data_IF_560727426454
#
_entry.id   IF_560727426454
#
_cell.length_a   1.000
_cell.length_b   1.000
_cell.length_c   1.000
_cell.angle_alpha   90.00
_cell.angle_beta   90.00
_cell.angle_gamma   90.00
#
_symmetry.space_group_name_H-M   'P 1'
#
loop_
_entity.id
_entity.type
_entity.pdbx_description
1 polymer ?
#
# COMPACT_ATOMS: atom_id res chain seq x y z
N UNK A 1 13.11 -29.97 7.22
CA UNK A 1 12.25 -29.16 6.67
C UNK A 1 12.36 -28.75 5.66
N UNK A 2 12.21 -29.14 4.43
CA UNK A 2 12.72 -28.04 3.73
C UNK A 2 11.07 -26.86 3.53
N UNK A 3 11.86 -25.51 3.45
CA UNK A 3 10.48 -24.67 3.28
C UNK A 3 11.18 -24.45 2.13
N UNK A 4 9.61 -24.82 0.78
CA UNK A 4 9.61 -24.67 -0.34
C UNK A 4 8.59 -23.81 -0.55
N UNK A 5 9.50 -22.78 -1.02
CA UNK A 5 8.61 -21.32 -1.95
C UNK A 5 8.64 -21.27 -3.26
N UNK A 6 7.40 -21.14 -3.44
CA UNK A 6 6.82 -21.35 -4.74
C UNK A 6 6.42 -19.24 -5.37
N UNK A 7 7.39 -19.26 -6.38
CA UNK A 7 7.14 -17.65 -6.67
C UNK A 7 6.29 -17.46 -7.30
N UNK A 8 6.10 -15.92 -7.78
CA UNK A 8 5.03 -16.21 -8.61
C UNK A 8 5.94 -16.19 -10.38
N UNK A 9 5.43 -16.12 -11.50
CA UNK A 9 5.99 -16.35 -12.78
C UNK A 9 6.83 -14.55 -12.69
N UNK A 10 7.78 -14.54 -13.27
CA UNK A 10 8.19 -13.48 -12.82
C UNK A 10 7.53 -11.67 -14.08
N UNK A 11 6.89 -12.33 -14.82
CA UNK A 11 6.13 -11.61 -15.60
C UNK A 11 5.10 -11.09 -14.96
N UNK A 12 4.35 -11.98 -13.76
CA UNK A 12 3.26 -11.21 -12.99
C UNK A 12 3.76 -10.52 -11.78
N UNK A 13 5.19 -10.82 -11.18
CA UNK A 13 5.77 -9.57 -10.10
C UNK A 13 5.93 -8.76 -11.04
N UNK A 14 6.74 -8.35 -12.44
CA UNK A 14 6.65 -6.95 -12.75
C UNK A 14 5.59 -6.06 -13.19
N UNK A 15 4.48 -6.78 -12.91
CA UNK A 15 3.30 -6.33 -13.40
C UNK A 15 2.19 -6.31 -11.74
N UNK A 16 3.16 -5.91 -10.37
CA UNK A 16 2.70 -6.07 -9.20
C UNK A 16 2.05 -4.63 -9.19
N UNK A 17 0.75 -4.11 -8.83
CA UNK A 17 0.32 -3.14 -8.32
C UNK A 17 0.58 -2.15 -7.06
N UNK A 18 1.25 -3.28 -6.52
CA UNK A 18 2.35 -2.86 -5.01
C UNK A 18 3.27 -3.32 -4.91
N UNK A 19 4.71 -2.70 -4.70
CA UNK A 19 6.28 -3.56 -4.29
C UNK A 19 6.55 -3.28 -2.72
N UNK A 20 7.39 -3.51 -2.49
CA UNK A 20 7.87 -3.16 -1.00
C UNK A 20 8.48 -2.20 -0.80
N UNK A 21 8.87 -0.34 -1.84
CA UNK A 21 7.88 0.39 -1.65
C UNK A 21 7.22 1.38 -0.96
N UNK A 22 5.79 0.56 -1.18
CA UNK A 22 4.83 0.69 -0.38
C UNK A 22 4.80 0.49 1.13
N UNK A 23 5.75 -0.21 1.54
CA UNK A 23 5.60 -0.70 2.85
C UNK A 23 7.03 0.57 3.35
N UNK A 24 7.61 0.66 2.87
CA UNK A 24 8.71 1.54 3.40
C UNK A 24 8.53 3.05 3.44
N UNK A 25 7.40 3.54 1.95
CA UNK A 25 6.66 4.84 2.35
C UNK A 25 5.40 4.40 3.85
N UNK A 26 4.85 3.80 4.08
CA UNK A 26 3.82 3.74 5.18
C UNK A 26 4.68 3.54 6.42
N UNK A 27 5.70 2.63 6.35
CA UNK A 27 6.40 3.05 7.67
C UNK A 27 7.07 4.39 7.96
N UNK A 28 7.77 5.39 6.78
CA UNK A 28 8.19 6.41 6.94
C UNK A 28 6.94 7.50 7.78
N UNK A 29 6.00 7.59 7.01
CA UNK A 29 4.36 8.21 7.51
C UNK A 29 3.42 7.27 7.72
N UNK A 30 2.64 6.77 8.27
CA UNK A 30 1.59 6.10 8.19
C UNK A 30 0.37 6.83 8.03
N UNK A 31 0.32 8.11 8.70
CA UNK A 31 -0.98 8.53 8.44
C UNK A 31 -0.79 9.77 6.95
N UNK A 32 0.16 10.01 6.72
CA UNK A 32 0.81 10.44 5.09
C UNK A 32 0.03 9.74 4.03
N UNK A 33 0.42 8.46 4.58
CA UNK A 33 0.17 7.15 3.67
C UNK A 33 -0.90 7.00 3.28
N UNK A 34 -1.97 6.79 4.21
CA UNK A 34 -2.96 6.48 4.15
C UNK A 34 -4.02 7.84 3.51
N UNK A 35 -3.71 9.08 4.29
CA UNK A 35 -4.66 10.29 3.40
C UNK A 35 -3.91 10.21 2.34
N UNK A 36 -2.86 10.01 1.33
CA UNK A 36 -2.73 9.62 0.28
C UNK A 36 -3.51 8.74 -0.77
N UNK A 37 -3.55 7.77 0.18
CA UNK A 37 -4.47 6.40 -0.31
C UNK A 37 -5.87 6.77 -0.38
N UNK A 38 -6.74 7.63 0.34
CA UNK A 38 -7.79 7.57 0.18
C UNK A 38 -7.93 8.81 -0.24
N UNK A 39 -7.56 9.84 -0.71
CA UNK A 39 -7.51 11.05 -1.85
C UNK A 39 -7.76 10.23 -3.28
N UNK A 40 -7.11 9.41 -3.11
CA UNK A 40 -7.76 8.54 -4.94
C UNK A 40 -8.92 8.01 -5.11
N UNK A 41 -9.97 8.11 -3.91
CA UNK A 41 -11.15 7.75 -4.39
C UNK A 41 -11.80 9.24 -4.28
N UNK A 42 -12.96 9.25 -4.80
CA UNK A 42 -14.26 10.20 -5.31
C UNK A 42 -14.88 10.26 -3.63
N UNK A 43 -14.55 11.15 -3.16
CA UNK A 43 -15.67 11.90 -1.73
C UNK A 43 -16.43 12.69 -2.82
N UNK A 44 -17.33 12.81 -2.13
CA UNK A 44 -18.78 14.09 -1.74
C UNK A 44 -18.27 14.96 -0.88
N UNK A 45 -17.73 14.78 -0.02
CA UNK A 45 -17.13 15.45 0.87
C UNK A 45 -15.29 15.45 1.20
N UNK A 46 -14.39 16.68 1.24
CA UNK A 46 -13.00 15.85 1.65
C UNK A 46 -13.30 15.37 3.77
N UNK A 47 -12.36 14.77 4.14
CA UNK A 47 -12.23 14.36 5.29
C UNK A 47 -11.53 15.48 6.08
N UNK A 48 -11.05 15.76 7.01
CA UNK A 48 -10.44 16.44 8.07
C UNK A 48 -9.64 15.73 8.86
N UNK A 49 -9.82 14.49 9.27
CA UNK A 49 -9.13 13.54 9.89
C UNK A 49 -8.50 12.39 9.55
N UNK A 50 -7.60 11.79 9.23
CA UNK A 50 -7.17 10.68 8.54
C UNK A 50 -7.25 9.47 9.78
N UNK A 51 -7.96 9.67 10.76
CA UNK A 51 -7.62 8.44 12.09
C UNK A 51 -7.78 9.67 13.37
N UNK A 52 -8.82 8.57 13.72
CA UNK A 52 -9.38 9.36 15.55
C UNK A 52 -9.46 7.92 16.11
N UNK A 53 -8.97 7.67 17.28
CA UNK A 53 -8.76 6.75 18.25
C UNK A 53 -9.10 6.82 19.49
#
# INVERSE_FOLDING_TARGET
MSNSAYPPPADFAANANATSALYDEAEHDRLAFWATQANRLSWQAPFDEVLDW
#
